data_IF_906402153508
#
_entry.id   IF_906402153508
#
_cell.length_a   1.000
_cell.length_b   1.000
_cell.length_c   1.000
_cell.angle_alpha   90.00
_cell.angle_beta   90.00
_cell.angle_gamma   90.00
#
_symmetry.space_group_name_H-M   'P 1'
#
loop_
_entity.id
_entity.type
_entity.pdbx_description
1 polymer ?
#
# COMPACT_ATOMS: atom_id res chain seq x y z
N UNK A 1 -5.25 -18.14 19.10
CA UNK A 1 -6.65 -16.88 19.19
C UNK A 1 -7.53 -17.16 20.85
N UNK A 2 -7.95 -18.68 20.79
CA UNK A 2 -8.52 -18.86 21.99
C UNK A 2 -7.64 -18.52 23.26
N UNK A 3 -6.29 -19.14 23.26
CA UNK A 3 -5.34 -19.38 24.57
C UNK A 3 -5.26 -17.64 24.72
N UNK A 4 -5.10 -16.23 23.91
CA UNK A 4 -5.16 -15.24 24.05
C UNK A 4 -6.36 -14.66 24.80
N UNK A 5 -7.86 -15.19 24.49
CA UNK A 5 -8.76 -14.65 24.81
C UNK A 5 -9.15 -15.01 26.22
N UNK A 6 -8.61 -16.98 26.32
CA UNK A 6 -8.76 -17.22 27.68
C UNK A 6 -7.38 -16.54 28.71
N UNK A 7 -6.80 -15.28 28.63
CA UNK A 7 -5.94 -14.71 29.30
C UNK A 7 -4.47 -15.53 29.47
N UNK A 8 -4.26 -17.06 28.94
CA UNK A 8 -3.21 -17.80 29.49
C UNK A 8 -1.65 -17.09 29.38
N UNK A 9 -0.94 -17.04 30.78
CA UNK A 9 0.16 -15.96 30.42
C UNK A 9 1.16 -15.75 29.13
N UNK A 10 2.00 -15.62 28.40
CA UNK A 10 2.89 -15.98 27.67
C UNK A 10 2.35 -15.93 26.26
N UNK A 11 0.80 -16.40 25.97
CA UNK A 11 0.50 -16.86 24.81
C UNK A 11 0.24 -15.13 23.52
N UNK A 12 -0.27 -13.86 24.22
CA UNK A 12 -0.17 -12.93 23.18
C UNK A 12 1.51 -12.86 22.82
N UNK A 13 2.80 -12.97 23.68
CA UNK A 13 3.88 -13.01 23.43
C UNK A 13 4.59 -13.01 22.00
N UNK A 14 4.11 -13.88 21.14
CA UNK A 14 3.98 -14.04 20.02
C UNK A 14 3.17 -12.98 19.15
N UNK A 15 2.30 -12.77 18.94
CA UNK A 15 1.29 -11.95 18.69
C UNK A 15 2.11 -10.32 18.81
N UNK A 16 2.70 -9.77 20.04
CA UNK A 16 3.00 -8.33 20.01
C UNK A 16 4.36 -8.33 19.70
N UNK A 17 5.16 -9.29 19.56
CA UNK A 17 6.28 -9.62 18.70
C UNK A 17 6.39 -8.87 17.20
N UNK A 18 5.13 -10.16 16.66
CA UNK A 18 4.57 -9.38 15.46
C UNK A 18 4.50 -8.27 14.84
N UNK A 19 3.87 -7.89 16.09
CA UNK A 19 3.13 -6.74 15.78
C UNK A 19 4.02 -5.73 15.97
N UNK A 20 5.42 -5.65 16.82
CA UNK A 20 6.24 -4.93 16.85
C UNK A 20 7.12 -4.66 15.35
N UNK A 21 7.70 -6.38 15.02
CA UNK A 21 8.06 -5.91 13.31
C UNK A 21 7.26 -5.85 12.16
N UNK A 22 5.78 -5.39 12.58
CA UNK A 22 4.87 -5.09 11.71
C UNK A 22 5.31 -3.19 11.56
N UNK A 23 5.48 -2.66 12.82
CA UNK A 23 5.73 -1.73 12.93
C UNK A 23 6.82 -0.55 12.34
N UNK A 24 7.78 -1.67 12.80
CA UNK A 24 9.41 -1.66 12.45
C UNK A 24 9.67 -1.20 11.05
N UNK A 25 8.53 -1.84 10.34
CA UNK A 25 8.36 -2.75 9.02
C UNK A 25 10.00 -3.53 8.53
N UNK A 26 10.01 -4.40 9.30
CA UNK A 26 10.87 -5.54 9.58
C UNK A 26 10.18 -6.60 8.84
N UNK A 27 10.45 -7.11 7.47
CA UNK A 27 9.51 -7.87 7.08
C UNK A 27 10.23 -9.46 6.97
N UNK A 28 11.39 -9.56 7.03
CA UNK A 28 11.88 -10.58 7.63
C UNK A 28 11.56 -11.21 8.98
N UNK A 29 11.79 -10.62 9.54
CA UNK A 29 11.14 -10.76 10.82
C UNK A 29 9.64 -11.04 11.21
N UNK A 30 9.16 -10.47 10.50
CA UNK A 30 7.28 -10.10 10.35
C UNK A 30 7.01 -12.01 9.92
N UNK A 31 7.80 -12.32 8.39
CA UNK A 31 7.45 -13.35 8.00
C UNK A 31 8.25 -14.69 8.97
N UNK A 32 9.27 -14.45 9.31
CA UNK A 32 9.79 -15.67 10.33
C UNK A 32 8.87 -15.72 12.07
N UNK A 33 8.18 -14.65 12.22
CA UNK A 33 7.08 -14.90 13.23
C UNK A 33 5.46 -15.31 13.22
N UNK A 34 5.36 -15.66 11.40
CA UNK A 34 4.23 -15.89 10.67
C UNK A 34 3.69 -17.22 11.20
N UNK A 35 2.33 -17.36 10.60
CA UNK A 35 2.09 -18.98 11.03
C UNK A 35 2.99 -19.60 9.92
N UNK A 36 2.83 -19.11 8.54
CA UNK A 36 3.43 -19.65 7.41
C UNK A 36 3.98 -18.92 6.86
N UNK A 37 5.40 -19.00 7.19
CA UNK A 37 6.24 -17.93 6.59
C UNK A 37 6.28 -17.67 4.99
N UNK A 38 6.48 -18.90 4.38
CA UNK A 38 6.62 -19.20 2.91
C UNK A 38 5.16 -18.67 2.10
N UNK A 39 4.01 -18.61 2.75
CA UNK A 39 2.87 -17.87 2.16
C UNK A 39 2.86 -16.94 2.46
N UNK A 40 3.08 -16.17 4.01
CA UNK A 40 2.91 -14.72 3.94
C UNK A 40 4.11 -13.91 3.10
N UNK A 41 5.23 -14.65 2.48
CA UNK A 41 6.43 -13.76 1.87
C UNK A 41 5.96 -13.95 0.36
N UNK A 42 5.07 -15.29 0.23
CA UNK A 42 4.50 -15.27 -1.48
C UNK A 42 3.39 -13.96 -2.07
N UNK A 43 2.37 -13.65 -0.60
CA UNK A 43 1.76 -12.96 -0.81
C UNK A 43 2.30 -11.31 -1.00
N UNK A 44 3.68 -11.18 -0.30
CA UNK A 44 4.08 -9.98 0.26
C UNK A 44 4.94 -9.45 -1.35
N UNK A 45 5.76 -10.63 -1.78
CA UNK A 45 6.36 -10.57 -2.72
C UNK A 45 5.76 -10.28 -4.30
N UNK A 46 4.51 -10.81 -4.81
CA UNK A 46 3.61 -11.07 -5.64
C UNK A 46 3.65 -9.50 -6.62
N UNK A 47 3.39 -8.80 -5.29
CA UNK A 47 3.46 -7.04 -6.19
C UNK A 47 4.73 -6.19 -5.76
N UNK A 48 5.36 -6.73 -4.86
CA UNK A 48 7.09 -6.19 -4.53
C UNK A 48 7.63 -7.12 -4.70
N UNK A 49 8.94 -6.88 -5.50
CA UNK A 49 10.35 -8.05 -5.95
C UNK A 49 11.15 -7.29 -5.14
N UNK A 50 11.39 -6.16 -4.63
CA UNK A 50 11.97 -5.16 -3.78
C UNK A 50 11.73 -5.15 -1.74
N UNK A 51 12.76 -5.27 -1.09
CA UNK A 51 12.35 -5.09 0.11
C UNK A 51 12.08 -3.69 0.40
N UNK A 52 10.89 -3.13 0.99
CA UNK A 52 10.57 -1.91 1.00
C UNK A 52 9.97 -1.34 2.59
N UNK A 53 9.88 0.07 2.87
CA UNK A 53 9.19 0.18 3.73
C UNK A 53 7.55 0.14 3.83
N UNK A 54 7.20 0.10 2.76
CA UNK A 54 5.69 -0.47 2.37
C UNK A 54 4.89 -1.34 1.94
N UNK A 55 3.35 -1.57 1.52
CA UNK A 55 3.33 -2.87 1.27
C UNK A 55 2.48 -2.36 -0.26
N UNK A 56 2.19 -3.12 -1.24
CA UNK A 56 1.17 -2.84 -2.23
C UNK A 56 -0.26 -2.34 -2.10
N UNK A 57 -0.44 -2.70 -0.90
CA UNK A 57 -2.17 -2.09 -0.62
C UNK A 57 -1.90 -0.78 -0.50
N UNK A 58 -1.11 0.24 0.11
CA UNK A 58 -1.46 1.50 0.48
C UNK A 58 -0.42 2.35 -0.36
N UNK A 59 0.81 1.87 -0.98
CA UNK A 59 1.96 1.84 -1.90
C UNK A 59 2.67 3.16 -0.73
N UNK A 60 3.99 3.75 -1.72
CA UNK A 60 4.71 4.26 -0.80
C UNK A 60 4.14 5.61 0.49
N UNK A 61 3.83 6.24 -0.52
CA UNK A 61 3.33 7.62 0.00
C UNK A 61 1.97 7.43 0.88
N UNK A 62 1.57 6.59 1.31
CA UNK A 62 0.17 6.28 2.06
C UNK A 62 0.00 5.47 2.83
N UNK A 63 1.07 4.75 3.14
CA UNK A 63 1.62 3.52 4.00
C UNK A 63 1.38 4.27 5.49
N UNK A 64 0.07 4.32 6.33
CA UNK A 64 0.14 4.41 7.64
C UNK A 64 0.79 4.15 8.66
N UNK A 65 1.57 2.73 8.63
CA UNK A 65 2.52 2.52 9.60
C UNK A 65 3.73 2.81 9.05
N UNK A 66 4.02 3.65 8.02
CA UNK A 66 5.38 4.10 7.62
C UNK A 66 5.36 5.78 8.12
N UNK A 67 4.28 6.42 8.05
CA UNK A 67 3.57 7.65 8.47
C UNK A 67 3.84 8.17 9.76
N UNK A 68 3.39 6.80 10.72
CA UNK A 68 3.14 6.67 12.23
C UNK A 68 4.58 6.40 12.82
N UNK A 69 5.61 5.35 11.73
CA UNK A 69 7.02 5.54 12.38
C UNK A 69 7.53 6.96 12.46
N UNK A 70 7.34 7.66 11.21
CA UNK A 70 8.02 8.95 11.07
C UNK A 70 7.66 9.79 12.01
N UNK A 71 6.23 10.28 12.44
CA UNK A 71 5.77 10.64 13.71
C UNK A 71 6.80 10.56 14.30
N UNK A 72 6.40 9.42 15.10
CA UNK A 72 6.87 8.89 16.50
C UNK A 72 9.05 9.07 16.49
N UNK A 73 9.62 8.86 15.31
CA UNK A 73 10.77 9.70 14.90
C UNK A 73 11.12 11.20 14.55
N UNK A 74 10.37 11.95 14.26
CA UNK A 74 9.96 12.95 13.81
C UNK A 74 9.69 13.98 15.95
N UNK A 75 8.70 13.38 16.69
CA UNK A 75 8.79 13.79 17.76
C UNK A 75 9.74 13.33 18.86
N UNK A 76 10.19 12.35 18.58
CA UNK A 76 11.72 11.51 19.59
C UNK A 76 12.71 12.96 19.56
N UNK A 77 12.94 13.89 18.07
CA UNK A 77 13.54 13.99 18.00
C UNK A 77 15.10 13.67 18.08
N UNK A 78 14.84 12.29 17.80
CA UNK A 78 16.21 11.51 17.60
C UNK A 78 16.63 11.69 16.34
N UNK A 79 15.53 11.91 15.49
CA UNK A 79 15.80 12.13 13.85
C UNK A 79 16.29 13.68 13.57
N UNK A 80 17.02 13.95 13.00
CA UNK A 80 17.66 15.49 12.50
C UNK A 80 17.15 15.76 11.65
N UNK A 81 16.89 14.70 10.70
CA UNK A 81 15.89 14.80 9.39
C UNK A 81 14.74 15.13 9.34
N UNK A 82 13.79 14.56 10.71
CA UNK A 82 12.57 14.72 10.93
C UNK A 82 12.30 16.26 12.13
N UNK A 83 12.56 17.54 11.54
CA UNK A 83 12.43 18.19 12.38
C UNK A 83 11.41 19.71 12.06
N UNK A 84 10.69 19.60 12.84
CA UNK A 84 9.51 20.75 12.63
C UNK A 84 10.12 22.05 12.22
N UNK A 85 9.45 22.36 10.89
CA UNK A 85 9.52 22.75 9.68
C UNK A 85 10.59 22.39 9.11
N UNK A 86 10.81 21.34 8.94
CA UNK A 86 11.61 20.35 7.56
C UNK A 86 11.25 19.08 6.97
N UNK A 87 9.61 19.02 7.03
CA UNK A 87 9.61 17.71 6.46
C UNK A 87 10.11 17.40 4.79
N UNK A 88 10.33 16.26 4.91
CA UNK A 88 11.04 16.09 4.10
C UNK A 88 9.96 15.41 2.83
N UNK A 89 10.07 16.19 1.81
CA UNK A 89 9.50 15.34 0.79
C UNK A 89 10.01 14.09 -0.19
N UNK A 90 9.54 13.14 0.42
CA UNK A 90 9.68 11.76 0.01
C UNK A 90 10.46 12.33 -1.48
N UNK A 91 12.01 11.13 -1.48
CA UNK A 91 12.77 10.97 -2.65
C UNK A 91 11.83 10.68 -3.70
N UNK A 92 11.56 10.90 -5.05
CA UNK A 92 10.84 10.41 -6.27
C UNK A 92 11.29 8.96 -6.19
N UNK A 93 10.07 8.28 -6.72
CA UNK A 93 10.42 6.92 -7.18
C UNK A 93 11.58 7.16 -8.42
N UNK A 94 12.38 5.54 -7.99
CA UNK A 94 14.03 5.48 -8.41
C UNK A 94 13.09 5.04 -9.86
N UNK A 95 13.45 5.20 -10.95
CA UNK A 95 13.63 4.57 -12.49
C UNK A 95 12.91 3.01 -12.41
N UNK A 96 13.82 2.17 -11.59
CA UNK A 96 12.85 0.97 -11.35
C UNK A 96 11.44 0.73 -10.53
N UNK A 97 11.60 1.33 -10.06
CA UNK A 97 9.82 1.49 -9.26
C UNK A 97 9.10 1.93 -10.07
N UNK A 98 9.19 3.24 -10.97
CA UNK A 98 8.80 3.92 -11.88
C UNK A 98 8.55 2.78 -13.11
N UNK A 99 9.39 2.62 -13.75
CA UNK A 99 9.33 0.91 -14.61
C UNK A 99 8.42 0.15 -14.08
N UNK A 100 8.28 -0.91 -12.92
CA UNK A 100 7.31 -1.70 -12.57
C UNK A 100 6.04 -1.22 -12.63
N UNK A 101 5.84 0.64 -11.92
CA UNK A 101 4.62 1.18 -11.84
C UNK A 101 4.07 1.24 -13.56
N UNK A 102 5.12 1.59 -14.22
CA UNK A 102 4.22 1.99 -15.77
C UNK A 102 4.01 0.10 -16.49
N UNK A 103 4.85 -0.65 -16.28
CA UNK A 103 4.21 -2.41 -16.35
C UNK A 103 3.51 -2.52 -15.95
N UNK A 104 3.12 -2.38 -14.73
CA UNK A 104 1.59 -2.05 -13.89
C UNK A 104 0.51 -1.19 -14.53
N UNK A 105 0.98 0.10 -15.06
CA UNK A 105 0.22 0.74 -15.64
C UNK A 105 -0.83 0.30 -16.35
N UNK A 106 -2.22 0.76 -15.95
CA UNK A 106 -3.40 0.72 -16.56
C UNK A 106 -3.43 0.65 -17.12
N UNK A 107 -4.24 -0.61 -17.59
CA UNK A 107 -4.95 -0.69 -18.61
C UNK A 107 -5.69 0.11 -19.47
N UNK A 108 -5.86 0.41 -20.87
CA UNK A 108 -6.12 1.11 -22.19
C UNK A 108 -7.80 1.57 -21.56
N UNK A 109 -8.31 2.14 -21.46
CA UNK A 109 -9.88 2.54 -21.30
C UNK A 109 -10.85 1.32 -21.91
N UNK A 110 -9.99 1.28 -23.33
CA UNK A 110 -10.84 0.13 -23.96
C UNK A 110 -10.66 -1.20 -23.26
N UNK A 111 -9.10 -1.33 -23.05
CA UNK A 111 -8.77 -3.16 -22.44
C UNK A 111 -9.37 -2.85 -21.06
N UNK A 112 -10.12 -1.82 -20.40
CA UNK A 112 -10.66 -2.16 -18.92
C UNK A 112 -12.04 -2.29 -19.29
N UNK A 113 -12.57 -1.42 -20.06
CA UNK A 113 -14.04 -1.98 -20.47
C UNK A 113 -14.42 -3.34 -21.35
N UNK A 114 -13.59 -3.88 -21.96
CA UNK A 114 -13.49 -5.00 -22.57
C UNK A 114 -13.78 -6.28 -21.62
N UNK A 115 -12.59 -6.27 -20.17
CA UNK A 115 -12.24 -6.96 -19.26
C UNK A 115 -13.48 -6.96 -18.52
N UNK A 116 -14.24 -5.63 -18.04
CA UNK A 116 -15.43 -5.34 -17.37
C UNK A 116 -16.87 -5.98 -17.89
N UNK A 117 -16.58 -6.07 -19.42
CA UNK A 117 -17.63 -6.48 -20.01
C UNK A 117 -17.61 -7.98 -20.16
N UNK A 118 -16.05 -8.99 -19.97
CA UNK A 118 -15.89 -10.47 -19.44
C UNK A 118 -17.54 -10.71 -18.18
N UNK A 119 -17.31 -9.99 -17.32
CA UNK A 119 -18.44 -10.89 -16.43
C UNK A 119 -19.94 -9.96 -16.61
N UNK A 120 -19.98 -9.19 -17.29
CA UNK A 120 -21.46 -8.66 -17.57
C UNK A 120 -22.46 -9.53 -17.63
N UNK A 121 -22.08 -11.54 -18.25
CA UNK A 121 -23.74 -12.17 -18.15
C UNK A 121 -23.60 -12.82 -16.86
N UNK A 122 -22.32 -12.83 -15.80
CA UNK A 122 -22.46 -13.17 -14.76
C UNK A 122 -23.47 -12.79 -13.84
N UNK A 123 -23.24 -11.01 -13.96
CA UNK A 123 -23.75 -10.27 -13.35
C UNK A 123 -25.39 -9.87 -13.73
N UNK A 124 -25.77 -10.45 -14.60
CA UNK A 124 -26.98 -9.75 -15.19
C UNK A 124 -27.08 -8.47 -16.02
N UNK A 125 -26.30 -8.10 -16.12
CA UNK A 125 -25.74 -6.31 -16.55
C UNK A 125 -26.22 -6.28 -18.13
N UNK A 126 -26.44 -7.07 -19.00
CA UNK A 126 -26.73 -7.25 -19.82
C UNK A 126 -27.69 -6.14 -20.87
N UNK A 127 -27.98 -4.83 -20.18
CA UNK A 127 -28.14 -3.83 -21.27
C UNK A 127 -27.44 -2.70 -20.73
N UNK A 128 -26.62 -2.29 -21.32
CA UNK A 128 -25.74 -0.86 -21.62
C UNK A 128 -24.58 -1.03 -20.88
N UNK A 129 -24.37 0.29 -21.40
CA UNK A 129 -22.76 0.21 -20.99
C UNK A 129 -22.27 0.47 -19.09
N UNK A 130 -22.26 0.39 -18.45
CA UNK A 130 -21.70 0.54 -16.95
C UNK A 130 -21.03 1.91 -17.13
N UNK A 131 -21.85 2.84 -16.59
CA UNK A 131 -21.31 3.92 -16.58
C UNK A 131 -19.90 4.05 -15.47
N UNK A 132 -18.51 4.00 -16.12
CA UNK A 132 -16.98 4.24 -15.20
C UNK A 132 -16.76 5.76 -14.89
N UNK A 133 -16.00 5.85 -13.75
CA UNK A 133 -15.56 6.78 -13.01
C UNK A 133 -15.04 7.96 -14.28
N UNK A 134 -14.32 7.25 -15.14
CA UNK A 134 -13.64 7.34 -16.81
C UNK A 134 -14.46 7.88 -17.50
N UNK A 135 -15.60 7.81 -17.75
CA UNK A 135 -16.75 8.47 -18.39
C UNK A 135 -17.34 9.91 -18.02
N UNK A 136 -17.19 10.32 -16.73
CA UNK A 136 -17.48 11.54 -16.18
C UNK A 136 -16.50 12.14 -15.79
N UNK A 137 -15.30 11.95 -15.53
CA UNK A 137 -14.21 12.51 -15.63
C UNK A 137 -13.15 12.66 -16.53
N UNK A 138 -12.62 13.86 -17.31
CA UNK A 138 -11.41 13.95 -17.48
C UNK A 138 -10.27 14.00 -17.20
N UNK A 139 -8.84 13.48 -17.61
CA UNK A 139 -7.58 13.15 -17.16
C UNK A 139 -6.94 14.74 -17.22
N UNK A 140 -7.53 15.86 -18.22
CA UNK A 140 -6.94 17.36 -18.09
C UNK A 140 -7.69 18.20 -16.90
N UNK A 141 -8.88 17.47 -16.52
CA UNK A 141 -9.65 17.92 -15.04
C UNK A 141 -9.05 17.80 -13.85
N UNK A 142 -8.66 16.61 -13.63
CA UNK A 142 -7.69 16.29 -12.32
C UNK A 142 -6.29 16.84 -12.61
N UNK A 143 -5.14 16.72 -13.49
CA UNK A 143 -4.24 17.44 -13.78
C UNK A 143 -4.34 19.04 -13.82
N UNK A 144 -5.61 19.83 -14.11
CA UNK A 144 -5.74 21.23 -13.83
C UNK A 144 -6.08 20.93 -11.96
N UNK A 145 -6.22 20.43 -11.41
CA UNK A 145 -6.86 20.53 -10.15
C UNK A 145 -5.56 20.34 -9.10
N UNK A 146 -4.25 19.52 -9.46
CA UNK A 146 -3.67 19.16 -9.12
C UNK A 146 -2.33 20.11 -9.09
N UNK A 147 -2.37 21.01 -10.39
CA UNK A 147 -1.40 22.07 -10.45
C UNK A 147 -2.13 23.31 -10.16
N UNK A 148 -3.01 23.27 -9.58
CA UNK A 148 -3.78 24.72 -9.02
C UNK A 148 -3.65 24.33 -7.54
N UNK A 149 -3.73 23.41 -6.98
CA UNK A 149 -3.35 22.97 -5.43
C UNK A 149 -2.21 22.90 -5.03
N UNK A 150 -0.73 23.34 -5.70
CA UNK A 150 0.49 23.90 -5.45
C UNK A 150 0.83 25.04 -4.72
N UNK A 151 0.24 25.22 -3.74
CA UNK A 151 0.53 26.28 -2.48
C UNK A 151 0.99 25.94 -1.61
#
# INVERSE_FOLDING_TARGET
AADVALGIPGTRDRDDELTKARAALNWDRHFELSFDPDTARAYHDEDLDVDTDFCAMCGHDWCSVRISKEIVEFASGKDEANQRGRAKVSEALTDEQREILEKRGVLSPAEIHRLASKTKHGVGADHGKAACHSDVADESSAKRLQETLDV
#
